data_IF_001969562795
#
_entry.id   IF_001969562795
#
_cell.length_a   1.000
_cell.length_b   1.000
_cell.length_c   1.000
_cell.angle_alpha   90.00
_cell.angle_beta   90.00
_cell.angle_gamma   90.00
#
_symmetry.space_group_name_H-M   'P 1'
#
loop_
_entity.id
_entity.type
_entity.pdbx_description
1 polymer ?
#
# COMPACT_ATOMS: atom_id res chain seq x y z
N UNK A 1 -7.36 5.67 -15.44
CA UNK A 1 -6.54 4.40 -15.67
C UNK A 1 -7.39 3.63 -16.45
N UNK A 2 -6.07 2.95 -17.04
CA UNK A 2 -6.45 1.91 -18.01
C UNK A 2 -6.65 0.07 -17.38
N UNK A 3 -7.59 -0.42 -17.55
CA UNK A 3 -6.97 -2.02 -17.00
C UNK A 3 -6.05 -2.43 -17.76
N UNK A 4 -5.17 -3.68 -17.48
CA UNK A 4 -4.25 -4.35 -17.84
C UNK A 4 -2.83 -3.54 -17.67
N UNK A 5 -2.58 -2.19 -17.04
CA UNK A 5 -1.36 -1.72 -17.19
C UNK A 5 -1.28 -1.79 -15.32
N UNK A 6 0.56 -1.80 -14.73
CA UNK A 6 0.69 -1.62 -13.75
C UNK A 6 0.85 0.38 -13.63
N UNK A 7 0.39 0.57 -12.62
CA UNK A 7 0.38 2.19 -11.64
C UNK A 7 1.42 2.09 -10.49
N UNK A 8 1.82 2.90 -10.41
CA UNK A 8 2.48 3.05 -8.61
C UNK A 8 1.65 4.11 -8.39
N UNK A 9 1.22 4.07 -6.87
CA UNK A 9 0.15 4.86 -6.56
C UNK A 9 0.54 4.98 -5.14
N UNK A 10 0.31 6.61 -4.62
CA UNK A 10 0.72 6.92 -3.38
C UNK A 10 -0.60 7.69 -3.03
N UNK A 11 -0.22 7.63 -2.03
CA UNK A 11 -0.91 8.49 -0.64
C UNK A 11 -0.21 9.21 0.40
N UNK A 12 -0.06 10.29 0.40
CA UNK A 12 1.29 11.05 1.08
C UNK A 12 0.00 12.32 1.87
N UNK A 13 0.17 12.13 3.69
CA UNK A 13 0.13 13.45 4.06
C UNK A 13 0.81 13.95 5.39
N UNK A 14 1.64 15.04 5.02
CA UNK A 14 2.18 15.47 5.82
C UNK A 14 1.60 16.79 6.70
N UNK A 15 0.92 16.21 7.99
CA UNK A 15 0.32 17.01 9.28
C UNK A 15 0.71 18.29 9.98
N UNK A 16 2.33 18.51 9.85
CA UNK A 16 2.76 19.88 10.13
C UNK A 16 2.38 20.99 9.31
N UNK A 17 2.30 20.36 7.64
CA UNK A 17 2.13 21.45 6.61
C UNK A 17 0.37 21.49 5.83
N UNK A 18 0.17 20.41 6.96
CA UNK A 18 -1.58 20.01 5.89
C UNK A 18 -1.18 19.71 4.38
N UNK A 19 -0.36 19.20 3.93
CA UNK A 19 -0.09 18.93 2.40
C UNK A 19 -0.71 17.43 2.06
N UNK A 20 -1.79 17.26 1.64
CA UNK A 20 -2.09 16.04 1.03
C UNK A 20 -1.95 15.73 -0.58
N UNK A 21 -1.42 14.57 -0.93
CA UNK A 21 -1.24 14.67 -2.26
C UNK A 21 -1.43 12.99 -2.90
N UNK A 22 -2.11 12.90 -3.75
CA UNK A 22 -2.28 11.45 -4.44
C UNK A 22 -0.98 11.81 -5.70
N UNK A 23 0.03 10.62 -5.74
CA UNK A 23 0.67 10.76 -6.54
C UNK A 23 0.10 9.20 -7.63
N UNK A 24 0.57 9.08 -8.74
CA UNK A 24 0.38 8.21 -9.98
C UNK A 24 1.38 8.47 -10.84
N UNK A 25 2.18 7.07 -10.73
CA UNK A 25 3.78 6.88 -11.65
C UNK A 25 4.67 8.41 -10.79
N UNK A 26 4.58 8.50 -9.58
CA UNK A 26 5.62 9.42 -9.12
C UNK A 26 5.70 11.08 -9.61
N UNK A 27 3.99 11.39 -10.36
CA UNK A 27 3.56 12.79 -10.72
C UNK A 27 2.58 12.95 -9.59
N UNK A 28 2.17 14.20 -9.04
CA UNK A 28 0.84 14.83 -8.41
C UNK A 28 -0.57 14.26 -9.23
N UNK A 29 -0.97 13.51 -9.07
CA UNK A 29 -2.34 13.96 -9.60
C UNK A 29 -3.26 14.33 -9.36
N UNK A 30 -3.18 14.51 -7.62
CA UNK A 30 -4.68 15.08 -7.09
C UNK A 30 -4.09 15.75 -6.07
N UNK A 31 -4.27 16.97 -5.26
CA UNK A 31 -3.64 17.56 -4.34
C UNK A 31 -5.08 18.14 -3.15
N UNK A 32 -4.69 18.20 -2.13
CA UNK A 32 -5.61 19.09 -0.63
C UNK A 32 -4.77 19.28 0.47
N UNK A 33 -5.13 20.41 1.45
CA UNK A 33 -4.96 20.29 2.28
C UNK A 33 -5.62 19.83 3.59
N UNK A 34 -5.61 19.77 4.66
CA UNK A 34 -6.45 18.97 5.13
C UNK A 34 -5.86 19.59 6.72
N UNK A 35 -6.36 19.98 7.52
CA UNK A 35 -6.46 19.95 8.92
C UNK A 35 -6.67 18.99 10.06
N UNK A 36 -6.65 17.94 10.27
CA UNK A 36 -6.53 16.68 10.78
C UNK A 36 -5.50 16.34 11.52
N UNK A 37 -5.06 16.37 12.78
CA UNK A 37 -4.10 15.70 13.45
C UNK A 37 -3.55 14.49 13.23
N UNK A 38 -4.42 13.63 12.43
CA UNK A 38 -4.26 12.25 12.03
C UNK A 38 -5.40 10.86 11.92
N UNK A 39 -5.29 9.95 11.96
CA UNK A 39 -6.28 8.97 12.01
C UNK A 39 -5.47 7.84 12.71
N UNK A 40 -6.99 7.15 13.81
CA UNK A 40 -6.51 5.85 14.05
C UNK A 40 -6.85 4.43 13.23
N UNK A 41 -5.78 4.28 12.32
CA UNK A 41 -6.14 3.10 11.24
C UNK A 41 -6.46 2.05 12.05
N UNK A 42 -7.16 1.42 13.12
CA UNK A 42 -7.40 0.07 13.56
C UNK A 42 -8.98 0.41 13.90
N UNK A 43 -9.51 1.66 14.33
CA UNK A 43 -10.89 2.04 14.28
C UNK A 43 -12.04 1.47 13.21
N UNK A 44 -13.11 1.16 13.86
CA UNK A 44 -13.96 0.66 13.23
C UNK A 44 -13.88 -0.77 12.55
N UNK A 45 -13.70 -1.08 11.24
CA UNK A 45 -12.91 -2.23 10.70
C UNK A 45 -11.87 -2.47 10.44
N UNK A 46 -10.78 -1.97 11.03
CA UNK A 46 -9.65 -1.29 10.89
C UNK A 46 -8.89 -1.23 9.33
N UNK A 47 -7.63 -1.69 9.05
CA UNK A 47 -6.94 -1.50 8.25
C UNK A 47 -6.94 -2.75 6.88
N UNK A 48 -6.96 -2.57 6.05
CA UNK A 48 -7.98 -3.92 5.39
C UNK A 48 -6.88 -3.33 4.02
N UNK A 49 -6.68 -4.37 2.93
CA UNK A 49 -6.04 -4.51 1.86
C UNK A 49 -6.85 -5.24 0.82
N UNK A 50 -6.93 -4.26 0.06
CA UNK A 50 -7.90 -5.49 -1.43
C UNK A 50 -9.22 -5.58 -0.88
N UNK A 51 -9.64 -5.40 0.44
CA UNK A 51 -11.29 -6.39 0.33
C UNK A 51 -11.90 -5.10 1.73
N UNK A 52 -12.88 -5.13 2.31
CA UNK A 52 -13.22 -4.63 3.37
C UNK A 52 -14.27 -5.85 3.77
N UNK A 53 -13.63 -7.36 4.46
CA UNK A 53 -14.61 -8.28 5.18
C UNK A 53 -15.62 -7.88 6.14
N UNK A 54 -17.25 -7.91 5.56
CA UNK A 54 -18.05 -8.01 6.49
C UNK A 54 -19.03 -6.49 6.81
N UNK A 55 -18.03 -5.59 6.17
CA UNK A 55 -18.82 -4.47 5.66
C UNK A 55 -20.21 -4.32 5.24
N UNK A 56 -21.31 -3.72 6.53
CA UNK A 56 -22.56 -4.39 5.74
C UNK A 56 -22.81 -3.16 4.22
N UNK A 57 -22.10 -2.36 4.46
CA UNK A 57 -23.10 -1.69 2.92
C UNK A 57 -21.72 -2.10 1.57
N UNK A 58 -21.49 -3.32 1.67
CA UNK A 58 -20.56 -4.07 0.52
C UNK A 58 -19.12 -4.14 0.33
N UNK A 59 -18.35 -5.13 0.64
CA UNK A 59 -17.02 -5.60 0.86
C UNK A 59 -15.75 -5.03 0.30
N UNK A 60 -16.29 -4.14 -1.03
CA UNK A 60 -15.80 -3.38 -1.87
C UNK A 60 -14.45 -4.23 -2.65
N UNK A 61 -14.64 -5.47 -2.94
CA UNK A 61 -13.31 -6.15 -3.43
C UNK A 61 -12.49 -5.78 -4.53
N UNK A 62 -11.23 -5.35 -4.63
CA UNK A 62 -10.30 -5.49 -5.50
C UNK A 62 -10.23 -6.41 -6.70
N UNK A 63 -10.11 -6.16 -7.96
CA UNK A 63 -10.03 -6.90 -8.92
C UNK A 63 -8.80 -6.60 -10.05
N UNK A 64 -7.67 -7.25 -9.41
CA UNK A 64 -6.57 -7.30 -10.14
C UNK A 64 -5.35 -7.64 -9.34
N UNK A 65 -4.07 -6.99 -9.80
CA UNK A 65 -2.97 -7.57 -8.95
C UNK A 65 -2.45 -6.04 -8.33
N UNK A 66 -1.89 -6.77 -7.17
CA UNK A 66 -1.10 -5.62 -6.24
C UNK A 66 0.39 -6.39 -6.40
N UNK A 67 1.49 -5.31 -6.19
CA UNK A 67 2.57 -5.87 -5.58
C UNK A 67 3.41 -4.64 -5.10
N UNK A 68 4.29 -4.44 -3.85
CA UNK A 68 5.48 -3.64 -3.39
C UNK A 68 4.05 -2.25 -2.18
N UNK A 69 3.28 -3.37 -1.58
CA UNK A 69 2.44 -2.51 -0.97
C UNK A 69 2.88 -2.32 0.31
N UNK A 70 3.07 -0.93 0.78
CA UNK A 70 3.86 -0.32 2.20
C UNK A 70 2.87 0.69 2.52
N UNK A 71 2.64 0.87 4.21
CA UNK A 71 2.93 1.62 4.81
C UNK A 71 3.42 2.46 5.86
N UNK A 72 3.46 4.07 6.18
CA UNK A 72 4.75 4.63 6.51
C UNK A 72 3.92 5.62 7.27
N UNK A 73 4.34 5.67 8.32
CA UNK A 73 4.69 6.76 9.59
C UNK A 73 5.02 8.42 9.00
N UNK A 74 5.83 8.46 7.85
CA UNK A 74 6.53 9.50 7.72
C UNK A 74 5.82 10.15 5.99
N UNK A 75 5.41 11.15 5.79
CA UNK A 75 5.49 11.86 4.45
C UNK A 75 6.11 11.71 3.55
N UNK A 76 6.56 10.41 2.61
CA UNK A 76 7.47 10.30 1.62
C UNK A 76 7.24 11.56 0.75
N UNK A 77 8.93 11.82 0.02
CA UNK A 77 8.42 13.17 -0.90
C UNK A 77 8.04 12.51 -2.20
N UNK A 78 8.23 13.55 -3.17
CA UNK A 78 7.96 13.02 -4.39
C UNK A 78 9.43 11.95 -4.89
N UNK A 79 10.37 12.86 -4.61
CA UNK A 79 11.70 12.09 -5.31
C UNK A 79 11.99 10.67 -4.59
N UNK A 80 11.54 10.62 -3.14
CA UNK A 80 11.61 9.25 -2.60
C UNK A 80 10.72 7.91 -2.97
N UNK A 81 9.40 8.58 -3.57
CA UNK A 81 8.43 7.54 -4.02
C UNK A 81 8.76 7.42 -5.77
N UNK A 82 9.53 8.24 -6.02
CA UNK A 82 9.88 7.99 -7.62
C UNK A 82 11.38 7.20 -7.94
N UNK A 83 12.07 7.07 -6.40
CA UNK A 83 13.42 6.11 -6.57
C UNK A 83 13.12 5.08 -6.08
N UNK A 84 11.78 5.13 -5.18
CA UNK A 84 11.59 3.62 -4.93
C UNK A 84 10.61 2.91 -4.91
N UNK A 85 10.29 3.21 -6.03
CA UNK A 85 8.53 2.83 -6.86
C UNK A 85 8.20 0.77 -6.36
N UNK A 86 9.59 0.36 -6.52
CA UNK A 86 9.94 -0.88 -6.64
C UNK A 86 10.17 -1.95 -5.70
N UNK A 87 11.24 -0.90 -4.76
CA UNK A 87 11.42 -1.86 -3.79
C UNK A 87 12.42 -1.07 -2.70
N UNK A 88 11.98 -1.14 -1.61
CA UNK A 88 12.71 -0.51 -0.03
C UNK A 88 13.54 -1.52 0.62
N UNK A 89 14.56 -0.85 1.59
CA UNK A 89 15.17 -1.46 2.63
C UNK A 89 13.58 -2.10 3.83
N UNK A 90 13.05 -3.00 4.20
CA UNK A 90 11.88 -3.37 4.93
C UNK A 90 12.70 -3.12 6.03
N UNK A 91 13.74 -2.48 6.34
CA UNK A 91 13.95 -1.53 7.99
C UNK A 91 14.28 -0.40 7.76
N UNK A 92 13.73 -0.14 6.90
CA UNK A 92 13.74 1.88 6.94
C UNK A 92 12.94 2.31 7.75
N UNK A 93 13.99 3.46 8.15
CA UNK A 93 13.29 4.41 9.16
C UNK A 93 11.37 4.51 9.09
N UNK A 94 10.41 4.22 9.75
CA UNK A 94 8.93 5.17 9.12
C UNK A 94 8.50 4.10 8.93
N UNK A 95 9.19 2.70 8.30
CA UNK A 95 8.23 1.80 7.54
C UNK A 95 7.69 1.24 8.15
N UNK A 96 6.62 0.77 8.69
CA UNK A 96 5.21 0.47 9.16
C UNK A 96 4.96 -0.85 9.30
N UNK A 97 4.50 -1.37 7.48
CA UNK A 97 4.07 -2.37 6.94
C UNK A 97 4.54 -2.33 5.33
N UNK A 98 5.04 -3.59 4.92
CA UNK A 98 5.50 -4.12 3.89
C UNK A 98 4.92 -5.41 3.38
N UNK A 99 4.14 -5.61 2.29
CA UNK A 99 3.95 -6.50 1.52
C UNK A 99 4.48 -6.44 0.09
N UNK A 100 5.81 -7.18 -0.24
CA UNK A 100 6.24 -7.13 -1.87
C UNK A 100 5.44 -8.18 -2.33
N UNK A 101 4.17 -8.95 -1.98
CA UNK A 101 3.32 -9.75 -3.10
C UNK A 101 4.37 -10.38 -4.42
N UNK A 102 5.85 -11.13 -4.07
CA UNK A 102 6.06 -11.75 -4.75
C UNK A 102 6.31 -12.64 -4.67
N UNK A 103 5.54 -13.69 -3.07
CA UNK A 103 6.11 -14.76 -2.90
C UNK A 103 7.00 -15.18 -1.69
N UNK A 104 7.80 -13.93 -1.41
CA UNK A 104 8.86 -14.37 -0.20
C UNK A 104 7.98 -14.05 1.09
N UNK A 105 6.67 -13.79 1.44
CA UNK A 105 6.23 -13.57 2.45
C UNK A 105 6.00 -14.78 3.10
N UNK A 106 5.79 -15.19 4.21
CA UNK A 106 5.40 -16.64 5.03
C UNK A 106 3.48 -16.73 4.83
N UNK A 107 3.18 -17.43 4.43
CA UNK A 107 1.90 -17.64 4.60
C UNK A 107 1.20 -18.54 5.46
N UNK A 108 0.68 -18.63 6.36
CA UNK A 108 0.55 -20.02 7.33
C UNK A 108 -0.91 -19.60 7.89
N UNK A 109 -1.77 -20.53 8.23
CA UNK A 109 -2.88 -20.47 8.84
C UNK A 109 -4.01 -18.97 9.26
N UNK A 110 -3.88 -18.84 7.75
CA UNK A 110 -5.05 -17.74 6.87
C UNK A 110 -3.68 -16.43 7.57
N UNK A 111 -2.83 -16.55 7.83
CA UNK A 111 -2.02 -15.16 8.16
C UNK A 111 -0.79 -15.23 6.82
N UNK A 112 -0.76 -13.75 6.75
CA UNK A 112 0.79 -13.33 6.16
C UNK A 112 1.77 -12.50 6.95
N UNK A 113 2.91 -13.10 6.99
CA UNK A 113 3.72 -12.16 7.82
C UNK A 113 4.00 -11.77 6.95
N UNK A 114 4.29 -10.01 7.51
CA UNK A 114 5.14 -8.77 6.39
C UNK A 114 6.54 -9.02 6.27
N UNK A 115 7.10 -7.99 5.67
CA UNK A 115 8.71 -8.29 5.68
C UNK A 115 9.26 -7.13 6.29
N UNK A 116 8.79 -6.27 6.70
CA UNK A 116 9.22 -5.67 8.24
C UNK A 116 9.45 -6.61 9.78
N UNK A 117 8.29 -7.62 10.06
CA UNK A 117 8.37 -8.28 10.85
C UNK A 117 7.25 -7.43 11.87
N UNK A 118 7.16 -7.13 11.46
CA UNK A 118 5.83 -5.76 12.50
C UNK A 118 4.81 -5.92 12.30
N UNK A 119 3.84 -6.76 11.15
CA UNK A 119 2.72 -7.02 10.92
C UNK A 119 2.70 -8.16 10.63
N UNK A 120 1.60 -8.99 11.36
CA UNK A 120 0.88 -10.25 10.52
C UNK A 120 -0.63 -9.97 10.62
N UNK A 121 -1.04 -10.36 9.33
CA UNK A 121 -2.35 -9.89 8.84
C UNK A 121 -2.78 -10.89 8.56
N UNK A 122 -4.17 -11.18 8.96
CA UNK A 122 -5.44 -12.40 8.16
C UNK A 122 -5.54 -12.36 7.01
N UNK A 123 -6.13 -13.05 6.14
CA UNK A 123 -6.18 -13.16 4.90
C UNK A 123 -6.83 -14.12 4.63
N UNK A 124 -7.78 -14.38 3.30
CA UNK A 124 -8.25 -15.37 2.60
C UNK A 124 -7.38 -16.47 1.98
N UNK A 125 -6.36 -16.16 1.60
CA UNK A 125 -5.55 -15.92 1.20
C UNK A 125 -5.00 -15.67 0.03
N UNK A 126 -3.76 -15.00 -0.45
CA UNK A 126 -2.85 -14.30 -1.15
C UNK A 126 -2.72 -15.50 -2.38
N UNK A 127 -2.62 -15.38 -3.33
CA UNK A 127 -2.15 -16.34 -4.85
C UNK A 127 -0.87 -14.99 -5.30
N UNK A 128 0.01 -15.55 -5.26
CA UNK A 128 1.22 -15.37 -5.60
C UNK A 128 0.84 -15.95 -7.16
N UNK A 129 1.12 -15.38 -8.11
CA UNK A 129 1.15 -15.21 -9.66
C UNK A 129 2.41 -14.64 -10.52
N UNK A 130 2.84 -15.82 -11.42
CA UNK A 130 3.99 -15.22 -12.29
C UNK A 130 3.82 -14.60 -13.26
N UNK A 131 3.98 -13.32 -13.78
CA UNK A 131 3.80 -12.77 -14.79
C UNK A 131 4.92 -13.08 -15.97
N UNK A 132 4.04 -12.77 -17.06
CA UNK A 132 4.85 -13.25 -18.41
C UNK A 132 6.06 -12.13 -18.82
N UNK A 133 5.73 -11.45 -17.69
CA UNK A 133 6.92 -10.20 -18.03
C UNK A 133 6.95 -9.35 -16.77
N UNK A 134 8.35 -8.77 -16.58
CA UNK A 134 8.47 -8.12 -15.34
C UNK A 134 7.61 -6.79 -15.17
N UNK A 135 7.50 -6.07 -13.81
CA UNK A 135 6.77 -5.06 -13.50
C UNK A 135 6.67 -3.86 -14.20
N UNK A 136 5.99 -2.75 -14.99
CA UNK A 136 6.68 -2.08 -15.70
C UNK A 136 5.86 -0.73 -15.61
N UNK A 137 6.88 0.29 -14.44
CA UNK A 137 5.79 1.30 -14.46
C UNK A 137 5.59 2.25 -15.90
N UNK A 138 4.73 3.30 -16.04
CA UNK A 138 4.76 3.98 -17.29
C UNK A 138 4.93 5.34 -16.88
#
# INVERSE_FOLDING_TARGET
MQTGRWYHVALTYDQPSGKTNIYVNGEVVASSEWGIEGFAPNDDVGFNIGKIPGFPWGERPFKGYMSEVRLWSVARTRNQLQQNMLTVDPKSEGLEMYYKLNGSETQENKTIKDTTGKITGETGGITVSQLGKPVEIQ
#
